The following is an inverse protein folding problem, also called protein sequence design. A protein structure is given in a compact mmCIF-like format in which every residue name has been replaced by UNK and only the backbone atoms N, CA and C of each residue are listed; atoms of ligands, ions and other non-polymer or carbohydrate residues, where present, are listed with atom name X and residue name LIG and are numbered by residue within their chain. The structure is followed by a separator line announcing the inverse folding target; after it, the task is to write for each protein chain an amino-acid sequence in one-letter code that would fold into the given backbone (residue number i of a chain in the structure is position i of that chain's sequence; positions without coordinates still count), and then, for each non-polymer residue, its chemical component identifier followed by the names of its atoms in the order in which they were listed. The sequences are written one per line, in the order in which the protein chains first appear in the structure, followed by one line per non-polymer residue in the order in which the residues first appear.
data_IF_756037735580
#
_entry.id   IF_756037735580
#
_cell.length_a   1.000
_cell.length_b   1.000
_cell.length_c   1.000
_cell.angle_alpha   90.00
_cell.angle_beta   90.00
_cell.angle_gamma   90.00
#
_symmetry.space_group_name_H-M   'P 1'
#
loop_
_entity.id
_entity.type
_entity.pdbx_description
1 polymer ?
#
# COMPACT_ATOMS: atom_id res chain seq x y z
N UNK A 1 -19.37 23.87 -1.85
CA UNK A 1 -20.27 23.91 -3.04
C UNK A 1 -21.14 22.60 -3.17
N UNK A 2 -21.53 22.02 -2.18
CA UNK A 2 -23.06 21.62 -1.86
C UNK A 2 -23.34 20.46 -2.32
N UNK A 3 -22.89 19.04 -1.46
CA UNK A 3 -23.25 18.55 -0.74
C UNK A 3 -24.87 18.44 -1.36
N UNK A 4 -25.32 18.24 -2.58
CA UNK A 4 -26.33 17.67 -3.22
C UNK A 4 -26.67 16.25 -3.04
N UNK A 5 -26.21 15.44 -2.00
CA UNK A 5 -26.47 14.21 -1.86
C UNK A 5 -27.69 13.97 -0.93
N UNK A 6 -27.83 15.10 0.11
CA UNK A 6 -28.70 15.37 0.99
C UNK A 6 -30.37 15.88 0.43
N UNK A 7 -30.87 15.72 -0.55
CA UNK A 7 -32.53 15.53 -0.88
C UNK A 7 -33.03 14.50 -1.66
N UNK A 8 -32.37 12.82 -1.06
CA UNK A 8 -33.52 11.53 -1.23
C UNK A 8 -34.89 12.24 -0.92
N UNK A 9 -35.96 12.44 -1.75
CA UNK A 9 -37.58 12.01 -1.29
C UNK A 9 -37.88 10.91 -1.19
N UNK A 10 -37.75 11.05 0.45
CA UNK A 10 -38.05 9.37 0.89
C UNK A 10 -39.56 9.32 1.02
N UNK A 11 -40.63 9.95 0.62
CA UNK A 11 -42.03 9.90 0.09
C UNK A 11 -41.94 9.60 -1.27
N UNK A 12 -42.90 8.59 -1.82
CA UNK A 12 -43.63 7.37 -1.75
C UNK A 12 -43.93 6.42 -2.23
N UNK A 13 -44.08 5.33 -2.05
CA UNK A 13 -44.88 4.15 -3.00
C UNK A 13 -43.81 2.84 -2.40
N UNK A 14 -43.44 1.88 -1.66
CA UNK A 14 -43.53 0.26 -2.02
C UNK A 14 -42.11 -0.27 -2.29
N UNK A 15 -41.65 -0.68 -1.02
CA UNK A 15 -40.47 -1.72 -1.13
C UNK A 15 -39.31 -1.70 -2.52
N UNK A 16 -39.66 -1.67 -3.68
CA UNK A 16 -38.52 -1.07 -4.81
C UNK A 16 -37.43 -0.19 -4.41
N UNK A 17 -37.68 1.31 -4.16
CA UNK A 17 -36.67 1.92 -4.13
C UNK A 17 -35.71 1.95 -2.71
N UNK A 18 -36.32 1.00 -1.88
CA UNK A 18 -35.27 0.46 -0.71
C UNK A 18 -34.92 -0.62 -1.08
N UNK A 19 -35.02 -1.22 -1.98
CA UNK A 19 -34.00 -2.49 -2.93
C UNK A 19 -32.96 -1.80 -3.65
N UNK A 20 -33.30 -0.51 -4.26
CA UNK A 20 -32.53 -0.55 -5.23
C UNK A 20 -31.27 0.70 -4.46
N UNK A 21 -31.76 1.55 -3.23
CA UNK A 21 -30.90 2.01 -2.34
C UNK A 21 -29.86 1.12 -1.70
N UNK A 22 -30.31 -0.02 -1.32
CA UNK A 22 -30.12 -1.29 -0.61
C UNK A 22 -28.42 -2.04 -1.82
N UNK A 23 -29.10 -1.88 -3.04
CA UNK A 23 -27.96 -2.46 -3.85
C UNK A 23 -27.07 -1.42 -4.34
N UNK A 24 -27.47 -0.29 -4.49
CA UNK A 24 -26.41 1.20 -4.50
C UNK A 24 -25.58 0.67 -3.33
N UNK A 25 -25.72 1.16 -1.76
CA UNK A 25 -25.05 0.83 -1.16
C UNK A 25 -24.44 -0.27 -0.72
N UNK A 26 -24.91 -1.74 -1.04
CA UNK A 26 -24.14 -2.91 -1.18
C UNK A 26 -22.27 -2.89 -2.05
N UNK A 27 -22.62 -2.26 -3.09
CA UNK A 27 -22.12 -1.94 -4.09
C UNK A 27 -20.84 -1.19 -3.60
N UNK A 28 -21.19 -0.08 -3.21
CA UNK A 28 -20.38 0.94 -2.82
C UNK A 28 -19.54 0.11 -1.51
N UNK A 29 -20.12 -0.82 -0.50
CA UNK A 29 -19.23 -1.77 0.54
C UNK A 29 -18.31 -2.21 -0.29
N UNK A 30 -19.06 -3.03 -1.45
CA UNK A 30 -17.76 -4.11 -1.91
C UNK A 30 -16.88 -3.55 -2.41
N UNK A 31 -17.22 -2.39 -3.52
CA UNK A 31 -15.89 -1.92 -3.74
C UNK A 31 -14.95 -1.05 -2.94
N UNK A 32 -15.52 -0.73 -1.61
CA UNK A 32 -14.46 -0.17 -0.59
C UNK A 32 -13.51 -1.13 -0.29
N UNK A 33 -14.42 -2.63 -0.26
CA UNK A 33 -13.40 -3.75 0.38
C UNK A 33 -12.21 -3.48 -0.05
N UNK A 34 -13.10 -4.15 -1.83
CA UNK A 34 -12.05 -4.56 -2.87
C UNK A 34 -10.76 -3.15 -2.94
N UNK A 35 -11.00 -2.23 -2.99
CA UNK A 35 -9.80 -1.20 -2.83
C UNK A 35 -9.30 -1.18 -1.32
N UNK A 36 -9.73 -1.62 -0.11
CA UNK A 36 -8.69 -1.63 0.87
C UNK A 36 -7.80 -3.02 0.81
N UNK A 37 -8.59 -3.94 0.60
CA UNK A 37 -8.34 -5.55 0.01
C UNK A 37 -6.74 -4.89 -1.07
N UNK A 38 -7.02 -4.47 -1.86
CA UNK A 38 -5.93 -4.16 -2.82
C UNK A 38 -4.63 -3.15 -2.40
N UNK A 39 -5.31 -2.04 -1.34
CA UNK A 39 -4.55 -0.83 -0.96
C UNK A 39 -2.98 -1.96 -0.19
N UNK A 40 -4.09 -2.64 0.80
CA UNK A 40 -3.19 -4.35 1.52
C UNK A 40 -2.06 -4.62 0.78
N UNK A 41 -2.47 -5.56 -0.33
CA UNK A 41 -2.03 -6.02 -1.50
C UNK A 41 -0.84 -5.03 -1.77
N UNK A 42 -1.05 -3.90 -1.90
CA UNK A 42 0.36 -3.18 -2.80
C UNK A 42 1.26 -2.42 -1.64
N UNK A 43 0.85 -2.21 -0.51
CA UNK A 43 1.93 -1.65 0.89
C UNK A 43 2.51 -2.83 1.33
N UNK A 44 2.08 -3.53 1.40
CA UNK A 44 3.63 -4.84 1.73
C UNK A 44 3.82 -5.39 0.83
N UNK A 45 3.86 -4.81 -0.71
CA UNK A 45 5.01 -4.78 -1.67
C UNK A 45 6.24 -3.66 -2.02
N UNK A 46 5.05 -2.44 -1.49
CA UNK A 46 5.86 -1.19 -1.81
C UNK A 46 7.84 -1.47 -0.95
N UNK A 47 8.79 -0.98 -1.57
CA UNK A 47 9.65 -0.93 -0.39
C UNK A 47 10.09 0.25 -0.49
N UNK A 48 10.31 0.01 1.43
CA UNK A 48 9.94 1.22 1.92
C UNK A 48 11.57 2.00 1.47
N UNK A 49 11.27 3.13 1.15
CA UNK A 49 12.70 4.24 0.80
C UNK A 49 13.14 4.68 2.11
N UNK A 50 14.49 4.64 2.31
CA UNK A 50 14.95 4.91 3.32
C UNK A 50 15.59 5.81 2.79
N UNK A 51 15.96 6.72 3.85
CA UNK A 51 17.01 8.27 3.66
C UNK A 51 18.05 7.66 4.34
N UNK A 52 19.05 8.17 3.31
CA UNK A 52 20.89 7.66 3.92
C UNK A 52 21.54 8.50 4.33
N UNK A 53 21.21 8.83 5.83
CA UNK A 53 22.46 9.76 6.80
C UNK A 53 23.87 9.75 6.20
N UNK A 54 24.38 9.19 5.14
CA UNK A 54 25.83 9.68 4.68
C UNK A 54 25.60 10.46 3.24
N UNK A 55 24.03 10.10 2.41
CA UNK A 55 24.09 10.96 1.33
C UNK A 55 22.97 11.94 1.11
N UNK A 56 22.53 11.76 2.48
CA UNK A 56 21.28 13.08 2.22
C UNK A 56 19.71 12.73 1.31
N UNK A 57 20.02 11.64 0.52
CA UNK A 57 18.76 11.15 -0.85
C UNK A 57 18.14 10.01 -0.02
N UNK A 58 16.74 9.94 -0.70
CA UNK A 58 16.13 8.99 -0.26
C UNK A 58 16.53 7.49 -1.21
N UNK A 59 16.41 6.60 -1.15
CA UNK A 59 17.44 5.70 -1.59
C UNK A 59 16.47 3.99 -1.45
N UNK A 60 16.61 3.54 -2.54
CA UNK A 60 16.57 1.90 -2.06
C UNK A 60 17.71 1.47 -1.33
N UNK A 61 17.46 0.12 -0.36
CA UNK A 61 18.16 -0.56 -0.04
C UNK A 61 18.69 -1.87 -0.80
N UNK A 62 19.79 -2.16 -0.52
CA UNK A 62 20.19 -3.30 -1.26
C UNK A 62 20.64 -4.19 -0.52
N UNK A 63 21.48 -6.06 -1.05
CA UNK A 63 22.50 -6.33 -0.06
C UNK A 63 24.02 -5.86 0.19
N UNK A 64 24.31 -6.00 0.90
CA UNK A 64 25.81 -6.29 1.28
C UNK A 64 26.48 -7.25 0.33
N UNK A 65 26.10 -8.25 0.28
CA UNK A 65 26.44 -9.65 -0.52
C UNK A 65 26.82 -9.70 -2.04
N UNK A 66 25.43 -8.95 -2.54
CA UNK A 66 25.75 -8.95 -3.97
C UNK A 66 24.98 -7.53 -4.55
N UNK A 67 24.78 -6.72 -4.08
CA UNK A 67 24.18 -5.37 -4.06
C UNK A 67 22.85 -5.59 -5.06
N UNK A 68 22.39 -6.86 -4.54
CA UNK A 68 20.79 -6.99 -5.25
C UNK A 68 19.49 -6.62 -4.82
N UNK A 69 18.75 -6.31 -5.13
CA UNK A 69 17.12 -6.46 -4.31
C UNK A 69 16.52 -7.37 -3.14
N UNK A 70 16.62 -6.92 -2.10
CA UNK A 70 16.50 -7.70 -0.87
C UNK A 70 15.26 -7.06 -0.32
N UNK A 71 14.49 -8.66 0.00
CA UNK A 71 12.88 -8.28 0.89
C UNK A 71 13.31 -8.34 2.24
N UNK A 72 13.00 -6.90 2.86
CA UNK A 72 13.79 -6.11 4.49
C UNK A 72 12.52 -7.24 5.12
N UNK A 73 13.18 -7.26 6.52
CA UNK A 73 12.18 -7.92 7.54
C UNK A 73 12.57 -7.45 8.76
N UNK A 74 12.69 -5.94 9.75
CA UNK A 74 12.33 -5.88 10.52
C UNK A 74 14.17 -5.60 10.77
N UNK A 75 14.60 -4.51 9.75
CA UNK A 75 16.34 -3.60 9.41
C UNK A 75 17.14 -5.20 9.16
N UNK A 76 16.74 -6.23 8.67
CA UNK A 76 17.59 -7.16 8.42
C UNK A 76 17.30 -7.68 6.59
N UNK A 77 17.71 -7.58 6.00
CA UNK A 77 17.42 -8.03 4.87
C UNK A 77 17.90 -9.68 4.23
N UNK A 78 16.77 -10.17 3.52
CA UNK A 78 17.40 -11.48 2.66
C UNK A 78 17.06 -10.90 1.13
N UNK A 79 18.87 -11.55 1.18
CA UNK A 79 19.14 -11.13 -0.22
C UNK A 79 18.26 -12.08 -1.33
N UNK A 80 17.54 -11.51 -2.88
CA UNK A 80 16.72 -12.52 -3.48
C UNK A 80 17.89 -13.36 -4.05
N UNK A 81 18.95 -13.02 -4.50
CA UNK A 81 19.78 -14.08 -4.99
C UNK A 81 20.23 -14.86 -4.62
N UNK A 82 21.36 -15.09 -2.86
CA UNK A 82 21.72 -15.94 -2.18
C UNK A 82 20.63 -16.19 -1.40
N UNK A 83 19.63 -16.07 -0.85
CA UNK A 83 18.83 -15.91 -0.14
C UNK A 83 18.75 -16.21 1.06
N UNK A 84 20.75 -15.12 2.25
CA UNK A 84 20.54 -15.50 3.00
C UNK A 84 20.51 -14.17 3.50
N UNK A 85 20.44 -14.06 4.41
CA UNK A 85 20.46 -13.47 5.66
C UNK A 85 21.64 -11.66 5.17
N UNK A 86 21.11 -10.96 5.53
CA UNK A 86 22.19 -9.63 4.86
C UNK A 86 22.08 -8.52 5.58
N UNK A 87 22.78 -7.34 5.72
CA UNK A 87 23.14 -6.11 6.01
C UNK A 87 22.33 -5.02 4.73
N UNK A 88 21.76 -4.14 5.03
CA UNK A 88 21.01 -3.51 4.81
C UNK A 88 21.99 -2.40 3.99
N UNK A 89 22.64 -1.77 3.03
CA UNK A 89 23.16 -1.03 2.14
C UNK A 89 22.49 0.06 1.38
N UNK A 90 23.24 1.23 1.60
CA UNK A 90 22.55 2.23 0.40
C UNK A 90 23.04 2.16 -0.99
N UNK A 91 22.09 2.10 -2.06
CA UNK A 91 22.76 1.88 -3.20
C UNK A 91 23.12 2.91 -3.93
N UNK A 92 22.93 4.12 -3.58
CA UNK A 92 24.02 5.19 -4.25
C UNK A 92 25.82 4.82 -3.37
N UNK A 93 25.48 4.67 -2.12
CA UNK A 93 27.09 5.18 -1.00
C UNK A 93 27.90 3.80 -0.76
N UNK A 94 26.80 2.36 -0.62
CA UNK A 94 27.54 1.12 -0.70
C UNK A 94 27.89 1.00 0.95
N UNK A 95 27.07 2.16 1.65
CA UNK A 95 27.72 2.46 3.38
C UNK A 95 26.12 1.54 3.98
N UNK A 96 26.18 1.08 4.64
CA UNK A 96 25.01 0.61 5.77
C UNK A 96 24.30 1.15 6.36
N UNK A 97 23.11 1.45 5.96
CA UNK A 97 21.95 2.24 6.67
C UNK A 97 21.65 2.40 8.02
#
# INVERSE_FOLDING_TARGET
MAVEVLRFPFQTEGSLQCWTVGLIIGVLVLALGILMAYQRYIAGKRPVQHLCDYCGHMVSVVSDCHHAPVRERFLHGICLECKKECRLVCSKCKRPV
#
